data_IF_257362509634
#
_entry.id   IF_257362509634
#
_cell.length_a   1.000
_cell.length_b   1.000
_cell.length_c   1.000
_cell.angle_alpha   90.00
_cell.angle_beta   90.00
_cell.angle_gamma   90.00
#
_symmetry.space_group_name_H-M   'P 1'
#
loop_
_entity.id
_entity.type
_entity.pdbx_description
1 polymer ?
#
# COMPACT_ATOMS: atom_id res chain seq x y z
N UNK A 1 -17.35 3.49 -6.67
CA UNK A 1 -15.88 3.65 -6.38
C UNK A 1 -15.38 5.12 -6.91
N UNK A 2 -14.51 5.90 -5.92
CA UNK A 2 -13.87 7.22 -5.83
C UNK A 2 -12.33 7.38 -5.42
N UNK A 3 -11.71 8.01 -5.95
CA UNK A 3 -10.41 8.42 -5.61
C UNK A 3 -10.62 9.22 -4.54
N UNK A 4 -9.82 8.69 -2.92
CA UNK A 4 -10.09 9.99 -2.03
C UNK A 4 -8.65 10.30 -1.31
N UNK A 5 -7.73 9.68 -1.85
CA UNK A 5 -6.41 9.92 -1.81
C UNK A 5 -5.21 9.51 -2.50
N UNK A 6 -4.37 10.04 -2.56
CA UNK A 6 -2.93 9.49 -2.99
C UNK A 6 -1.91 9.82 -2.73
N UNK A 7 -0.84 8.91 -2.20
CA UNK A 7 0.13 9.16 -1.34
C UNK A 7 1.80 8.42 -1.58
N UNK A 8 2.60 8.66 -1.08
CA UNK A 8 3.64 8.01 -0.99
C UNK A 8 3.87 7.36 0.38
N UNK A 9 4.34 5.94 -0.14
CA UNK A 9 4.65 5.28 1.10
C UNK A 9 5.98 5.92 2.18
N UNK A 10 5.78 5.46 3.63
CA UNK A 10 6.77 6.03 4.16
C UNK A 10 7.68 5.37 4.29
N UNK A 11 7.55 3.87 3.96
CA UNK A 11 8.25 3.00 4.06
C UNK A 11 7.99 2.09 3.34
N UNK A 12 9.39 1.51 2.83
CA UNK A 12 8.75 0.33 1.65
C UNK A 12 9.73 -1.37 1.87
N UNK A 13 9.12 -1.89 1.35
CA UNK A 13 10.05 -3.34 1.83
C UNK A 13 10.95 -3.55 1.31
N UNK A 14 12.03 -4.40 1.82
CA UNK A 14 12.88 -4.57 0.80
C UNK A 14 12.86 -5.52 -0.30
N UNK A 15 12.39 -6.48 -0.72
CA UNK A 15 11.99 -7.17 -1.44
C UNK A 15 11.26 -6.53 -2.75
N UNK A 16 12.06 -6.04 -3.44
CA UNK A 16 11.66 -5.25 -4.46
C UNK A 16 11.19 -5.55 -5.54
N UNK A 17 11.54 -7.25 -5.46
CA UNK A 17 10.57 -7.54 -7.00
C UNK A 17 9.56 -8.22 -6.53
N UNK A 18 8.87 -8.54 -5.35
CA UNK A 18 7.82 -8.74 -5.02
C UNK A 18 7.04 -6.95 -5.09
N UNK A 19 7.39 -6.11 -4.70
CA UNK A 19 6.67 -4.78 -4.71
C UNK A 19 6.36 -4.74 -6.45
N UNK A 20 7.47 -4.42 -7.38
CA UNK A 20 7.20 -4.42 -8.52
C UNK A 20 6.42 -5.44 -8.97
N UNK A 21 5.86 -6.27 -8.67
CA UNK A 21 4.85 -7.73 -9.29
C UNK A 21 3.51 -7.34 -8.96
N UNK A 22 3.44 -6.81 -7.81
CA UNK A 22 2.14 -6.10 -7.21
C UNK A 22 1.50 -4.35 -7.88
N UNK A 23 3.14 -3.97 -8.32
CA UNK A 23 2.63 -2.80 -9.00
C UNK A 23 1.53 -2.48 -10.49
N UNK A 24 0.75 -1.98 -10.03
CA UNK A 24 -0.62 -1.37 -10.64
C UNK A 24 -1.89 -2.53 -10.45
N UNK A 25 -1.70 -3.33 -9.30
CA UNK A 25 -2.83 -4.19 -8.90
C UNK A 25 -3.46 -3.51 -7.74
N UNK A 26 -4.30 -4.19 -7.03
CA UNK A 26 -4.79 -3.74 -5.88
C UNK A 26 -4.16 -4.50 -4.85
N UNK A 27 -4.10 -3.92 -3.88
CA UNK A 27 -3.23 -3.97 -3.00
C UNK A 27 -4.00 -4.07 -1.10
N UNK A 28 -4.18 -5.01 -0.32
CA UNK A 28 -4.53 -4.37 1.04
C UNK A 28 -4.27 -3.45 2.06
N UNK A 29 -4.76 -2.89 2.78
CA UNK A 29 -4.35 -1.97 3.46
C UNK A 29 -5.00 -2.59 5.18
N UNK A 30 -3.93 -2.81 5.80
CA UNK A 30 -4.07 -3.46 7.68
C UNK A 30 -4.01 -2.70 8.57
N UNK A 31 -4.89 -2.22 9.26
CA UNK A 31 -4.62 -1.21 10.43
C UNK A 31 -3.70 -2.03 11.68
N UNK A 32 -2.68 -1.71 11.52
CA UNK A 32 -1.70 -1.88 13.17
C UNK A 32 -1.84 -1.13 14.28
N UNK A 33 -2.37 -0.08 14.09
CA UNK A 33 -2.51 1.25 15.60
C UNK A 33 -3.52 2.11 14.32
N UNK A 34 -3.55 3.13 15.04
CA UNK A 34 -4.31 4.14 15.13
C UNK A 34 -3.91 4.79 13.95
N UNK A 35 -1.89 4.98 14.03
CA UNK A 35 -1.32 6.42 13.04
C UNK A 35 -0.84 5.29 12.44
N UNK A 36 -0.75 4.15 12.23
CA UNK A 36 -0.08 2.72 11.46
C UNK A 36 -0.66 2.48 10.44
N UNK A 37 -0.82 2.47 9.01
CA UNK A 37 -1.50 1.21 8.40
C UNK A 37 -0.67 0.34 7.46
N UNK A 38 -0.40 -0.60 7.31
CA UNK A 38 0.47 -1.59 6.65
C UNK A 38 -0.01 -1.69 5.34
N UNK A 39 0.44 -1.78 4.22
CA UNK A 39 0.16 -2.34 2.44
C UNK A 39 0.68 -3.43 2.87
N UNK A 40 -0.07 -4.42 2.04
CA UNK A 40 0.27 -6.13 2.50
C UNK A 40 -0.40 -6.52 0.77
N UNK A 41 0.50 -7.52 0.16
CA UNK A 41 0.35 -8.09 -1.04
C UNK A 41 -1.50 -8.76 -1.16
N UNK A 42 -2.34 -8.43 -1.82
CA UNK A 42 -3.20 -9.23 -1.80
C UNK A 42 -3.20 -10.82 -1.98
N UNK A 43 -3.92 -11.35 -1.71
CA UNK A 43 -3.83 -12.92 -1.41
C UNK A 43 -4.76 -13.44 -2.74
N UNK A 44 -3.78 -14.06 -3.55
CA UNK A 44 -4.26 -14.48 -4.98
C UNK A 44 -4.39 -15.84 -4.52
N UNK A 45 -5.40 -16.53 -3.92
CA UNK A 45 -5.62 -17.70 -3.82
C UNK A 45 -5.90 -18.83 -4.88
N UNK A 46 -5.31 -19.76 -4.62
CA UNK A 46 -5.87 -21.03 -6.05
C UNK A 46 -5.86 -21.62 -5.46
N UNK A 47 -6.99 -22.41 -5.28
CA UNK A 47 -6.49 -24.15 -5.09
C UNK A 47 -7.07 -24.25 -3.76
N UNK A 48 -7.50 -22.92 -3.04
CA UNK A 48 -7.21 -23.22 -1.78
C UNK A 48 -5.92 -23.48 -0.96
N UNK A 49 -4.79 -22.67 -1.76
CA UNK A 49 -3.58 -22.78 -0.86
C UNK A 49 -3.62 -21.28 -0.77
N UNK A 50 -2.46 -21.33 0.46
CA UNK A 50 -2.45 -20.14 1.27
C UNK A 50 -1.06 -19.23 0.53
N UNK A 51 -1.31 -18.07 -0.06
CA UNK A 51 -0.25 -17.32 0.16
C UNK A 51 -0.22 -16.28 1.48
N UNK A 52 0.75 -16.14 1.24
CA UNK A 52 1.28 -15.53 2.43
C UNK A 52 1.47 -13.74 1.89
N UNK A 53 0.96 -13.16 2.70
CA UNK A 53 0.30 -11.47 2.18
C UNK A 53 2.20 -11.09 2.99
N UNK A 54 2.64 -10.39 1.88
CA UNK A 54 3.97 -9.67 2.29
C UNK A 54 3.83 -8.30 2.31
N UNK A 55 4.80 -7.90 3.17
CA UNK A 55 4.32 -6.36 3.93
C UNK A 55 5.38 -5.62 2.51
N UNK A 56 4.63 -4.85 2.51
CA UNK A 56 5.27 -3.66 1.22
C UNK A 56 5.68 -2.35 1.66
N UNK A 57 5.05 -2.07 2.28
CA UNK A 57 5.15 -1.12 3.03
C UNK A 57 4.07 -0.28 4.22
N UNK A 58 4.59 0.90 4.34
CA UNK A 58 3.41 1.89 5.64
C UNK A 58 3.00 3.12 4.90
N UNK A 59 1.82 3.60 5.03
CA UNK A 59 1.40 5.07 4.87
C UNK A 59 2.05 5.64 5.93
N UNK A 60 2.23 7.35 5.47
CA UNK A 60 2.41 7.59 6.78
C UNK A 60 1.57 7.89 7.63
N UNK A 61 2.03 8.99 8.67
CA UNK A 61 0.90 8.98 10.05
C UNK A 61 -0.29 9.55 9.70
N UNK A 62 -0.06 10.53 9.04
CA UNK A 62 -1.00 11.49 8.32
C UNK A 62 -2.49 10.30 7.61
N UNK A 63 -1.48 9.86 6.49
CA UNK A 63 -2.56 9.13 5.90
C UNK A 63 -3.33 7.59 6.37
N UNK A 64 -2.19 7.32 7.22
CA UNK A 64 -2.84 6.53 8.31
C UNK A 64 -3.81 6.49 8.97
N UNK A 65 -4.10 7.85 9.61
CA UNK A 65 -5.24 8.36 10.57
C UNK A 65 -6.07 8.94 9.51
N UNK A 66 -6.21 8.87 8.51
CA UNK A 66 -7.28 9.61 7.46
C UNK A 66 -7.76 7.78 7.04
N UNK A 67 -7.01 6.63 6.71
CA UNK A 67 -7.79 5.40 6.27
C UNK A 67 -8.14 5.22 7.47
N UNK A 68 -7.58 4.42 8.69
CA UNK A 68 -7.88 4.11 9.86
C UNK A 68 -9.72 4.66 9.91
N UNK A 69 -9.57 5.96 10.41
CA UNK A 69 -10.82 6.71 10.20
C UNK A 69 -12.02 6.26 9.53
N UNK A 70 -11.72 6.11 8.30
CA UNK A 70 -12.68 5.75 7.25
C UNK A 70 -13.08 4.24 7.39
N UNK A 71 -11.83 3.23 7.72
CA UNK A 71 -12.12 1.98 7.93
C UNK A 71 -13.33 2.06 9.13
N UNK A 72 -12.65 2.47 9.76
CA UNK A 72 -13.84 2.33 11.56
C UNK A 72 -15.02 2.95 11.22
N UNK A 73 -15.17 3.74 10.46
CA UNK A 73 -16.59 4.23 9.67
C UNK A 73 -17.72 3.54 9.59
N UNK A 74 -17.24 2.11 8.69
CA UNK A 74 -17.68 0.99 7.98
C UNK A 74 -17.10 1.58 6.69
N UNK A 75 -16.37 2.10 6.19
CA UNK A 75 -16.44 2.32 4.54
C UNK A 75 -15.64 1.07 4.12
N UNK A 76 -15.52 0.85 2.75
CA UNK A 76 -14.61 0.07 2.26
C UNK A 76 -13.91 0.66 1.51
N UNK A 77 -12.35 0.48 1.86
CA UNK A 77 -11.15 1.48 1.38
C UNK A 77 -10.92 0.36 0.47
N UNK A 78 -10.31 0.19 -0.64
CA UNK A 78 -9.41 0.03 -1.39
C UNK A 78 -7.84 0.42 -2.26
N UNK A 79 -6.86 0.11 -2.53
CA UNK A 79 -5.92 0.72 -2.69
C UNK A 79 -4.90 -0.10 -3.98
N UNK A 80 -4.54 0.82 -4.57
CA UNK A 80 -3.35 0.00 -5.89
C UNK A 80 -2.35 0.88 -5.68
N UNK A 81 -1.22 0.28 -5.91
CA UNK A 81 -0.14 1.19 -6.54
C UNK A 81 0.08 1.53 -7.35
N UNK A 82 0.16 2.49 -7.74
CA UNK A 82 0.11 3.36 -8.93
C UNK A 82 1.32 4.17 -9.65
N UNK A 83 2.47 4.25 -9.09
CA UNK A 83 4.03 4.79 -9.38
C UNK A 83 4.87 4.00 -8.37
N UNK A 84 6.09 3.38 -9.34
CA UNK A 84 7.75 3.00 -8.63
C UNK A 84 8.77 4.13 -9.05
N UNK A 85 9.11 4.89 -8.38
CA UNK A 85 10.65 5.68 -8.67
C UNK A 85 11.66 4.59 -8.15
N UNK A 86 12.62 4.44 -9.27
CA UNK A 86 13.55 3.75 -8.73
C UNK A 86 14.44 4.73 -8.30
N UNK A 87 15.44 4.76 -7.17
CA UNK A 87 16.11 5.78 -6.65
C UNK A 87 17.30 6.57 -7.44
N UNK A 88 17.78 5.76 -8.27
CA UNK A 88 18.43 6.81 -9.47
C UNK A 88 17.44 7.88 -10.47
N UNK A 89 16.58 7.11 -10.39
CA UNK A 89 15.39 8.18 -11.48
C UNK A 89 14.69 9.34 -10.31
N UNK A 90 14.76 9.42 -9.22
CA UNK A 90 14.30 10.59 -8.26
C UNK A 90 15.33 11.38 -7.58
N UNK A 91 16.79 11.43 -7.80
CA UNK A 91 17.58 12.00 -8.17
C UNK A 91 18.59 11.33 -7.00
N UNK A 92 18.47 10.89 -5.86
CA UNK A 92 19.53 10.26 -5.07
C UNK A 92 19.52 8.77 -4.94
N UNK A 93 20.93 8.33 -4.17
CA UNK A 93 20.73 6.82 -3.73
C UNK A 93 19.89 6.85 -2.50
N UNK A 94 19.03 5.48 -2.68
CA UNK A 94 18.34 5.27 -1.65
C UNK A 94 17.35 4.56 -1.95
N UNK A 95 15.92 4.99 -1.40
CA UNK A 95 15.02 3.80 -1.16
C UNK A 95 14.14 4.46 -2.13
N UNK A 96 13.61 3.58 -2.87
CA UNK A 96 12.84 3.63 -4.34
C UNK A 96 11.19 4.92 -3.65
N UNK A 97 10.68 5.40 -4.13
CA UNK A 97 9.54 6.40 -4.08
C UNK A 97 8.21 5.21 -4.55
N UNK A 98 7.39 4.80 -4.04
CA UNK A 98 6.31 4.44 -4.35
C UNK A 98 5.06 5.31 -3.69
N UNK A 99 4.47 5.23 -4.71
CA UNK A 99 2.72 5.59 -4.57
C UNK A 99 1.44 4.71 -4.50
N UNK A 100 1.36 5.05 -3.90
CA UNK A 100 -0.70 4.44 -3.35
C UNK A 100 -1.49 5.10 -3.95
N UNK A 101 -2.70 4.99 -4.56
CA UNK A 101 -3.97 5.59 -4.56
C UNK A 101 -4.70 4.85 -3.73
N UNK A 102 -5.56 5.68 -2.83
CA UNK A 102 -6.53 4.94 -1.91
C UNK A 102 -7.95 5.31 -3.00
N UNK A 103 -8.72 4.15 -2.52
CA UNK A 103 -10.35 4.79 -2.64
C UNK A 103 -11.43 4.37 -2.24
N UNK A 104 -12.38 4.66 -2.05
CA UNK A 104 -13.36 4.05 -1.35
C UNK A 104 -15.04 3.91 -2.25
N UNK A 105 -15.09 2.92 -1.88
CA UNK A 105 -16.60 2.05 -2.70
C UNK A 105 -17.47 2.62 -2.27
#
# INVERSE_FOLDING_TARGET
MYRINEATLSSITNNLEKLRECFGNWVNLSIESDCKVIVTSADNRIFKMRTHEVKLGELSENSSREVAQKIYSGKKIKARLCDFRPSFLSGYEGTPEVMISIWEN
#
